data_IF_070618772840
#
_entry.id   IF_070618772840
#
_cell.length_a   1.000
_cell.length_b   1.000
_cell.length_c   1.000
_cell.angle_alpha   90.00
_cell.angle_beta   90.00
_cell.angle_gamma   90.00
#
_symmetry.space_group_name_H-M   'P 1'
#
loop_
_entity.id
_entity.type
_entity.pdbx_description
1 polymer ?
#
# COMPACT_ATOMS: atom_id res chain seq x y z
N UNK A 1 -55.51 41.17 19.23
CA UNK A 1 -54.49 42.28 18.23
C UNK A 1 -53.04 41.64 17.98
N UNK A 2 -53.06 40.75 17.06
CA UNK A 2 -51.94 40.44 16.72
C UNK A 2 -51.24 41.48 16.03
N UNK A 3 -49.75 42.27 16.32
CA UNK A 3 -49.01 42.90 16.01
C UNK A 3 -48.95 42.54 13.96
N UNK A 4 -49.88 42.72 13.46
CA UNK A 4 -48.87 43.13 11.81
C UNK A 4 -47.30 43.40 12.07
N UNK A 5 -46.14 42.41 12.72
CA UNK A 5 -44.66 42.90 12.41
C UNK A 5 -44.81 43.05 10.96
N UNK A 6 -44.10 44.23 10.57
CA UNK A 6 -43.98 44.43 9.07
C UNK A 6 -42.73 43.36 8.94
N UNK A 7 -42.55 42.68 7.55
CA UNK A 7 -41.35 41.66 7.46
C UNK A 7 -40.14 42.73 6.94
N UNK A 8 -39.63 43.42 7.57
CA UNK A 8 -38.33 43.94 7.25
C UNK A 8 -37.33 42.88 6.71
N UNK A 9 -37.36 43.00 5.01
CA UNK A 9 -36.00 42.44 4.52
C UNK A 9 -34.98 42.98 4.56
N UNK A 10 -33.60 42.48 4.32
CA UNK A 10 -32.33 43.61 4.51
C UNK A 10 -32.49 43.98 3.20
N UNK A 11 -32.22 45.57 3.36
CA UNK A 11 -32.58 46.50 2.52
C UNK A 11 -31.22 46.09 1.63
N UNK A 12 -30.29 45.65 1.28
CA UNK A 12 -29.46 45.67 0.58
C UNK A 12 -29.08 44.50 0.28
N UNK A 13 -29.89 43.16 0.81
CA UNK A 13 -29.88 42.02 -0.09
C UNK A 13 -30.73 41.86 -1.20
N UNK A 14 -30.03 41.57 -2.45
CA UNK A 14 -30.33 41.13 -4.07
C UNK A 14 -31.64 40.64 -4.05
N UNK A 15 -31.91 40.15 -3.17
CA UNK A 15 -33.34 39.50 -2.77
C UNK A 15 -34.41 40.10 -2.35
N UNK A 16 -34.56 41.57 -2.23
CA UNK A 16 -35.25 42.43 -1.01
C UNK A 16 -36.52 42.14 -0.97
N UNK A 17 -37.24 41.85 -1.88
CA UNK A 17 -39.01 41.78 -1.82
C UNK A 17 -39.18 40.41 -0.95
N UNK A 18 -38.09 39.44 -1.30
CA UNK A 18 -38.36 38.01 -0.70
C UNK A 18 -37.25 37.91 0.66
N UNK A 19 -36.94 38.75 1.29
CA UNK A 19 -35.38 38.29 1.82
C UNK A 19 -36.30 38.14 3.30
N UNK A 20 -36.18 37.13 3.85
CA UNK A 20 -36.53 36.65 5.05
C UNK A 20 -35.08 37.48 6.35
N UNK A 21 -34.52 37.51 5.75
CA UNK A 21 -33.38 38.38 6.86
C UNK A 21 -33.69 39.32 7.54
N UNK A 22 -33.35 39.64 9.10
CA UNK A 22 -33.36 40.79 9.38
C UNK A 22 -32.53 41.75 9.08
N UNK A 23 -32.39 43.15 9.33
CA UNK A 23 -31.17 44.51 8.70
C UNK A 23 -29.88 44.03 9.55
N UNK A 24 -30.00 43.56 10.68
CA UNK A 24 -28.42 43.76 11.51
C UNK A 24 -28.20 42.06 10.65
N UNK A 25 -28.36 40.89 9.90
CA UNK A 25 -27.40 40.08 9.08
C UNK A 25 -26.53 40.54 8.49
N UNK A 26 -25.31 39.68 8.51
CA UNK A 26 -24.11 40.32 7.51
C UNK A 26 -24.55 40.09 6.50
N UNK A 27 -23.98 40.60 5.43
CA UNK A 27 -24.41 40.36 4.03
C UNK A 27 -22.76 40.07 3.17
N UNK A 28 -23.14 39.10 2.44
CA UNK A 28 -22.38 37.93 2.09
C UNK A 28 -22.14 38.22 0.51
N UNK A 29 -21.09 38.26 -0.64
CA UNK A 29 -20.89 38.97 -1.70
C UNK A 29 -20.55 38.02 -2.64
N UNK A 30 -21.60 37.47 -3.24
CA UNK A 30 -21.55 35.81 -4.82
C UNK A 30 -20.17 36.47 -5.44
N UNK A 31 -18.76 35.57 -5.52
CA UNK A 31 -18.22 35.32 -6.13
C UNK A 31 -18.68 35.01 -8.07
N UNK A 32 -18.49 35.50 -8.86
CA UNK A 32 -18.80 34.99 -9.88
C UNK A 32 -17.80 35.37 -11.00
N UNK A 33 -16.94 34.43 -11.32
CA UNK A 33 -16.12 34.91 -12.51
C UNK A 33 -14.69 35.64 -12.32
N UNK A 34 -14.68 35.90 -10.93
CA UNK A 34 -13.49 36.64 -10.38
C UNK A 34 -14.42 38.41 -9.91
N UNK A 35 -15.08 38.72 -10.47
CA UNK A 35 -15.99 39.83 -10.24
C UNK A 35 -17.03 39.88 -8.91
N UNK A 36 -17.35 40.55 -8.16
CA UNK A 36 -18.41 40.92 -7.03
C UNK A 36 -19.86 41.11 -8.01
N UNK A 37 -20.07 40.07 -7.44
CA UNK A 37 -21.13 39.73 -7.68
C UNK A 37 -22.47 40.02 -6.74
N UNK A 38 -23.58 39.53 -6.86
CA UNK A 38 -25.14 39.86 -6.21
C UNK A 38 -24.76 39.79 -4.76
N UNK A 39 -25.12 40.39 -4.08
CA UNK A 39 -25.00 40.69 -2.26
C UNK A 39 -26.24 40.02 -1.71
N UNK A 40 -25.98 39.48 -0.43
CA UNK A 40 -26.96 38.31 -0.03
C UNK A 40 -27.02 38.89 1.35
N UNK A 41 -27.92 38.53 1.91
CA UNK A 41 -27.54 38.66 3.95
C UNK A 41 -27.54 37.24 4.42
N UNK A 42 -27.42 36.91 5.21
CA UNK A 42 -26.64 35.35 5.58
C UNK A 42 -27.84 34.38 5.82
N UNK A 43 -29.17 35.04 5.60
CA UNK A 43 -30.18 34.59 6.09
C UNK A 43 -30.62 33.37 4.34
N UNK A 44 -30.56 34.36 3.53
CA UNK A 44 -30.50 34.25 2.32
C UNK A 44 -29.59 33.42 1.50
N UNK A 45 -28.22 34.08 1.98
CA UNK A 45 -27.18 33.22 1.74
C UNK A 45 -26.95 31.59 2.06
N UNK A 46 -27.70 31.39 3.22
CA UNK A 46 -27.51 29.91 3.25
C UNK A 46 -28.87 28.74 2.76
N UNK A 47 -29.56 29.25 2.28
CA UNK A 47 -30.63 28.88 1.21
C UNK A 47 -30.34 29.10 -0.09
N UNK A 48 -29.71 29.97 -0.27
CA UNK A 48 -29.08 29.83 -1.95
C UNK A 48 -27.91 28.13 -1.82
N UNK A 49 -27.20 28.36 -1.07
CA UNK A 49 -26.06 28.11 -0.53
C UNK A 49 -26.53 25.92 -0.35
N UNK A 50 -27.61 25.86 0.14
CA UNK A 50 -28.29 24.50 0.07
C UNK A 50 -29.28 23.83 -1.21
N UNK A 51 -29.20 25.15 -1.70
CA UNK A 51 -29.54 24.61 -3.31
C UNK A 51 -28.53 24.70 -4.15
N UNK A 52 -27.38 25.15 -3.84
CA UNK A 52 -26.41 25.41 -4.78
C UNK A 52 -24.52 25.23 -3.97
N UNK A 53 -24.36 23.91 -3.49
CA UNK A 53 -23.23 23.95 -2.98
C UNK A 53 -21.68 24.59 -2.81
N UNK A 54 -21.99 24.75 -4.52
CA UNK A 54 -20.44 24.85 -5.19
C UNK A 54 -20.35 26.46 -4.83
N UNK A 55 -21.02 27.29 -4.93
CA UNK A 55 -21.15 28.59 -4.45
C UNK A 55 -20.06 29.29 -3.28
N UNK A 56 -19.34 29.96 -3.92
CA UNK A 56 -18.84 30.84 -2.86
C UNK A 56 -18.81 32.10 -3.00
N UNK A 57 -18.95 32.57 -1.48
CA UNK A 57 -19.10 34.26 -1.10
C UNK A 57 -18.12 34.35 -0.07
N UNK A 58 -18.20 35.77 -0.03
CA UNK A 58 -17.40 36.20 0.99
C UNK A 58 -17.92 37.42 1.96
N UNK A 59 -18.04 37.45 3.41
CA UNK A 59 -18.01 37.84 4.05
C UNK A 59 -17.99 39.78 3.73
N UNK A 60 -18.64 40.55 3.72
CA UNK A 60 -18.96 42.17 3.47
C UNK A 60 -19.34 42.79 4.29
N UNK A 61 -18.97 42.57 5.97
CA UNK A 61 -19.39 43.13 6.94
C UNK A 61 -17.93 44.28 7.30
N UNK A 62 -18.50 45.56 6.97
CA UNK A 62 -17.43 46.65 7.49
C UNK A 62 -17.39 47.58 6.80
N UNK A 63 -18.63 48.05 5.84
CA UNK A 63 -18.57 49.50 5.34
C UNK A 63 -20.31 50.10 5.49
N UNK A 64 -20.45 50.54 6.47
CA UNK A 64 -22.02 51.54 6.39
C UNK A 64 -22.11 52.19 5.28
N UNK A 65 -23.43 52.37 4.80
CA UNK A 65 -23.44 53.21 3.38
C UNK A 65 -23.23 54.73 3.97
N UNK A 66 -23.04 54.83 5.29
CA UNK A 66 -22.20 56.32 6.02
C UNK A 66 -20.85 56.09 5.49
N UNK A 67 -20.26 55.47 5.46
CA UNK A 67 -18.69 55.59 5.40
C UNK A 67 -18.21 55.60 3.24
N UNK A 68 -19.50 55.21 2.83
CA UNK A 68 -19.31 55.09 0.97
C UNK A 68 -19.73 56.85 1.26
N UNK A 69 -20.87 57.54 1.81
CA UNK A 69 -20.97 59.11 1.30
C UNK A 69 -19.20 59.89 1.62
N UNK A 70 -18.75 59.10 3.01
CA UNK A 70 -17.70 59.60 3.54
C UNK A 70 -16.66 59.70 2.13
N UNK A 71 -16.23 58.35 1.61
CA UNK A 71 -15.16 58.65 1.19
C UNK A 71 -15.25 58.66 -0.77
N UNK A 72 -16.69 59.22 -1.39
CA UNK A 72 -16.89 59.75 -2.75
C UNK A 72 -16.59 61.43 -2.22
N UNK A 73 -16.27 62.18 -0.60
CA UNK A 73 -15.31 63.43 -1.12
C UNK A 73 -13.83 63.85 -0.97
N UNK A 74 -13.61 62.88 -1.03
CA UNK A 74 -11.93 62.23 -0.56
C UNK A 74 -10.84 62.20 -2.27
N UNK A 75 -11.69 61.83 -3.23
CA UNK A 75 -10.97 61.53 -4.43
C UNK A 75 -9.66 62.96 -5.06
N UNK A 76 -9.22 63.76 -4.06
CA UNK A 76 -8.34 64.91 -4.77
C UNK A 76 -7.22 64.88 -3.78
N UNK A 77 -6.83 64.16 -3.16
CA UNK A 77 -5.75 64.10 -2.14
C UNK A 77 -4.78 62.42 -2.24
N UNK A 78 -5.04 62.01 -4.12
CA UNK A 78 -4.61 60.80 -4.00
C UNK A 78 -3.48 60.81 -5.09
N UNK A 79 -1.77 61.60 -3.95
CA UNK A 79 -1.14 61.64 -3.76
C UNK A 79 0.32 61.10 -3.33
N UNK A 80 0.96 60.38 -4.03
CA UNK A 80 1.88 59.37 -3.10
C UNK A 80 1.31 58.00 -2.71
N UNK A 81 0.82 57.41 -3.48
CA UNK A 81 1.23 55.82 -2.75
C UNK A 81 2.61 55.50 -2.64
N UNK A 82 2.86 55.40 -1.08
CA UNK A 82 3.55 54.81 -0.26
C UNK A 82 4.87 53.58 -0.81
N UNK A 83 5.93 54.14 -1.77
CA UNK A 83 6.83 53.00 -2.06
C UNK A 83 7.26 51.62 -1.66
N UNK A 84 6.90 51.73 -0.20
CA UNK A 84 7.35 50.39 0.75
C UNK A 84 5.79 50.01 0.45
N UNK A 85 4.68 50.52 0.56
CA UNK A 85 3.50 49.22 0.26
C UNK A 85 3.67 48.65 -0.78
N UNK A 86 4.17 49.11 -2.23
CA UNK A 86 4.30 48.57 -3.15
C UNK A 86 5.52 47.29 -3.15
N UNK A 87 6.41 47.93 -2.52
CA UNK A 87 6.72 46.45 -2.62
C UNK A 87 6.52 45.02 -1.72
N UNK A 88 5.91 45.43 -0.46
CA UNK A 88 5.39 44.59 0.38
C UNK A 88 4.42 44.13 -0.95
N UNK A 89 3.20 44.21 -1.72
CA UNK A 89 2.51 43.86 -2.02
C UNK A 89 2.88 43.00 -3.57
N UNK A 90 4.15 43.47 -3.75
CA UNK A 90 5.24 42.83 -4.68
C UNK A 90 5.42 41.48 -4.50
N UNK A 91 5.73 41.44 -3.23
CA UNK A 91 6.58 40.01 -3.00
C UNK A 91 5.23 39.22 -2.17
N UNK A 92 4.24 39.62 -1.34
CA UNK A 92 3.26 39.03 -1.56
C UNK A 92 2.60 38.08 -2.98
N UNK A 93 2.81 39.43 -4.18
CA UNK A 93 2.21 38.50 -5.72
C UNK A 93 3.27 37.38 -5.96
N UNK A 94 4.65 37.71 -5.66
CA UNK A 94 5.84 36.64 -5.52
C UNK A 94 5.05 35.31 -5.25
N UNK A 95 5.36 35.61 -3.70
CA UNK A 95 5.01 34.30 -3.15
C UNK A 95 3.46 33.79 -3.32
N UNK A 96 2.46 34.26 -3.44
CA UNK A 96 1.46 33.54 -4.16
C UNK A 96 1.23 32.98 -5.57
N UNK A 97 2.00 33.33 -6.36
CA UNK A 97 2.86 32.72 -7.57
C UNK A 97 3.15 31.57 -7.30
N UNK A 98 3.97 31.83 -6.44
CA UNK A 98 5.08 30.28 -6.03
C UNK A 98 4.55 29.11 -5.41
N UNK A 99 3.10 29.79 -4.37
CA UNK A 99 2.45 28.89 -4.03
C UNK A 99 0.93 28.18 -4.88
N UNK A 100 0.79 28.76 -5.98
CA UNK A 100 -0.05 28.34 -6.66
C UNK A 100 0.89 27.50 -7.85
N UNK A 101 2.21 27.63 -8.37
CA UNK A 101 2.53 26.59 -8.77
C UNK A 101 3.35 25.88 -7.68
N UNK A 102 3.25 25.50 -6.55
CA UNK A 102 3.60 24.40 -5.95
C UNK A 102 2.43 23.80 -5.38
N UNK A 103 1.37 24.37 -5.50
CA UNK A 103 -0.53 23.71 -5.63
C UNK A 103 -0.08 22.60 -6.53
N UNK A 104 -0.48 23.56 -7.88
CA UNK A 104 -0.57 22.64 -9.43
C UNK A 104 0.03 21.73 -9.09
N UNK A 105 1.83 21.47 -8.88
CA UNK A 105 2.47 20.81 -9.07
C UNK A 105 2.34 19.36 -8.13
N UNK A 106 1.38 19.74 -6.70
CA UNK A 106 0.88 18.49 -5.90
C UNK A 106 -0.09 17.63 -6.74
N UNK A 107 -0.86 18.93 -7.09
CA UNK A 107 -2.24 18.24 -7.58
C UNK A 107 -2.00 17.22 -8.81
N UNK A 108 -0.91 17.42 -9.58
CA UNK A 108 -0.18 16.76 -10.62
C UNK A 108 -0.12 15.78 -10.38
N UNK A 109 0.84 15.78 -9.12
CA UNK A 109 1.53 14.58 -8.04
C UNK A 109 0.24 13.84 -7.58
N UNK A 110 -0.57 14.10 -7.12
CA UNK A 110 -1.98 13.56 -6.46
C UNK A 110 -2.58 12.68 -7.79
N UNK A 111 -2.84 13.22 -9.22
CA UNK A 111 -3.40 12.99 -9.95
C UNK A 111 -3.10 11.49 -10.38
N UNK A 112 -1.29 11.68 -10.32
CA UNK A 112 -0.29 10.50 -10.97
C UNK A 112 -0.69 9.26 -9.74
N UNK A 113 -0.93 9.15 -8.36
CA UNK A 113 -1.27 8.40 -7.75
C UNK A 113 -2.27 7.40 -7.74
N UNK A 114 -1.79 6.01 -8.20
CA UNK A 114 -2.58 4.47 -8.38
C UNK A 114 -3.81 5.45 -7.67
N UNK A 115 -5.35 4.37 -8.10
CA UNK A 115 -6.53 4.69 -7.79
C UNK A 115 -6.53 4.00 -6.20
N UNK A 116 -5.90 3.05 -5.95
CA UNK A 116 -6.01 2.33 -4.94
C UNK A 116 -5.39 3.43 -3.55
N UNK A 117 -4.10 3.77 -4.26
CA UNK A 117 -4.02 4.58 -3.14
C UNK A 117 -4.84 6.10 -2.78
N UNK A 118 -5.28 6.68 -3.84
CA UNK A 118 -6.53 7.38 -3.69
C UNK A 118 -7.73 7.31 -2.88
N UNK A 119 -8.39 5.75 -3.02
CA UNK A 119 -9.65 5.41 -2.23
C UNK A 119 -9.07 4.69 -0.81
N UNK A 120 -7.77 4.94 -0.66
CA UNK A 120 -7.26 4.47 0.63
C UNK A 120 -7.36 5.72 1.70
N UNK A 121 -6.71 7.02 0.93
CA UNK A 121 -6.33 8.09 1.21
C UNK A 121 -7.97 8.67 1.71
N UNK A 122 -8.65 8.77 0.84
CA UNK A 122 -10.52 9.40 1.15
C UNK A 122 -11.00 8.39 2.21
N UNK A 123 -10.65 7.00 2.49
CA UNK A 123 -11.28 5.82 3.36
C UNK A 123 -10.29 6.71 4.68
N UNK A 124 -9.22 6.66 4.63
CA UNK A 124 -8.18 7.85 5.83
C UNK A 124 -8.89 8.69 6.75
N UNK A 125 -9.15 9.41 5.85
CA UNK A 125 -9.68 11.04 5.49
C UNK A 125 -11.32 10.77 6.26
N UNK A 126 -11.98 9.55 5.73
CA UNK A 126 -13.64 10.34 5.61
C UNK A 126 -14.36 8.73 6.94
N UNK A 127 -13.72 8.06 6.82
CA UNK A 127 -14.02 6.74 7.23
C UNK A 127 -13.46 6.69 8.74
N UNK A 128 -12.37 6.38 8.77
CA UNK A 128 -10.94 6.18 9.86
C UNK A 128 -11.82 6.48 11.66
N UNK A 129 -12.02 8.24 11.18
CA UNK A 129 -12.53 8.61 12.19
C UNK A 129 -14.25 8.62 12.36
N UNK A 130 -14.98 8.05 12.36
CA UNK A 130 -16.10 7.34 11.77
C UNK A 130 -16.22 6.32 13.24
N UNK A 131 -14.74 5.48 12.48
CA UNK A 131 -14.69 3.85 12.73
C UNK A 131 -14.29 4.28 14.55
N UNK A 132 -12.97 5.42 15.03
CA UNK A 132 -12.77 6.03 16.25
C UNK A 132 -14.10 6.11 17.25
N UNK A 133 -14.80 6.85 16.75
CA UNK A 133 -15.96 6.86 17.50
C UNK A 133 -16.84 5.76 17.92
N UNK A 134 -16.92 4.75 16.89
CA UNK A 134 -17.80 4.03 17.19
C UNK A 134 -17.23 2.91 17.96
N UNK A 135 -15.91 2.66 18.00
CA UNK A 135 -15.21 1.97 18.43
C UNK A 135 -14.95 2.15 20.01
N UNK A 136 -15.17 3.46 20.73
CA UNK A 136 -15.63 3.82 22.00
C UNK A 136 -16.58 3.18 22.84
N UNK A 137 -17.28 2.56 22.21
CA UNK A 137 -18.70 1.34 22.83
C UNK A 137 -18.15 0.00 22.98
N UNK A 138 -17.29 -0.50 22.03
CA UNK A 138 -17.48 -2.03 21.88
C UNK A 138 -16.08 -2.68 22.28
N UNK A 139 -16.13 -3.40 23.69
CA UNK A 139 -15.41 -3.98 24.50
C UNK A 139 -14.50 -5.02 23.37
N UNK A 140 -15.51 -5.82 22.73
CA UNK A 140 -14.71 -7.33 22.16
C UNK A 140 -14.01 -7.17 20.75
N UNK A 141 -14.30 -5.82 20.13
CA UNK A 141 -14.18 -5.55 18.63
C UNK A 141 -14.86 -6.07 17.79
N UNK A 142 -15.11 -5.43 16.86
CA UNK A 142 -16.31 -5.06 15.56
C UNK A 142 -15.38 -5.92 14.38
N UNK A 143 -16.29 -6.65 13.52
CA UNK A 143 -15.63 -7.05 11.89
C UNK A 143 -15.81 -5.58 11.03
N UNK A 144 -14.85 -5.20 10.30
CA UNK A 144 -15.02 -3.93 9.39
C UNK A 144 -13.85 -3.85 8.45
N UNK A 145 -14.16 -4.30 6.83
CA UNK A 145 -13.52 -4.02 6.12
C UNK A 145 -12.49 -2.64 5.80
N UNK A 146 -11.32 -2.94 5.89
CA UNK A 146 -10.14 -2.28 6.00
C UNK A 146 -9.44 -2.02 4.57
N UNK A 147 -8.67 -1.19 4.12
CA UNK A 147 -8.07 -0.93 2.94
C UNK A 147 -6.67 -1.48 3.17
N UNK A 148 -6.20 -2.50 2.45
CA UNK A 148 -4.90 -3.25 2.76
C UNK A 148 -3.83 -2.15 2.95
N UNK A 149 -3.53 -0.91 2.40
CA UNK A 149 -2.62 0.12 2.58
C UNK A 149 -2.90 0.79 3.65
N UNK A 150 -4.15 0.97 4.54
CA UNK A 150 -4.19 1.74 5.59
C UNK A 150 -3.71 0.79 7.03
N UNK A 151 -3.74 -0.24 6.81
CA UNK A 151 -2.90 -1.40 7.74
C UNK A 151 -1.52 -1.33 7.64
N UNK A 152 -0.69 -1.23 8.96
CA UNK A 152 0.43 -1.13 8.98
C UNK A 152 0.60 -2.73 10.04
N UNK A 153 2.19 -3.25 9.78
CA UNK A 153 2.98 -4.08 10.36
C UNK A 153 2.89 -3.48 12.15
N UNK A 154 3.18 -4.75 13.07
CA UNK A 154 3.30 -4.29 13.92
C UNK A 154 5.26 -4.66 14.48
N UNK A 155 5.32 -6.01 13.36
CA UNK A 155 7.34 -5.98 13.41
C UNK A 155 7.86 -5.96 12.20
N UNK A 156 8.82 -5.01 12.23
CA UNK A 156 9.85 -5.02 11.28
C UNK A 156 10.26 -6.20 10.95
N UNK A 157 10.31 -7.17 10.56
CA UNK A 157 10.32 -8.34 10.39
C UNK A 157 9.33 -9.51 10.36
N UNK A 158 9.15 -10.94 9.27
CA UNK A 158 8.71 -11.38 9.70
C UNK A 158 9.31 -12.83 9.45
N UNK A 159 8.81 -13.59 10.47
CA UNK A 159 9.86 -14.96 10.61
C UNK A 159 8.77 -16.19 10.44
N UNK A 160 9.60 -17.91 10.70
CA UNK A 160 8.60 -18.67 11.01
C UNK A 160 7.79 -18.95 12.21
N UNK A 161 8.54 -18.34 13.13
CA UNK A 161 7.75 -17.96 14.60
C UNK A 161 6.51 -17.58 14.55
N UNK A 162 6.24 -16.46 13.74
CA UNK A 162 5.14 -15.88 13.35
C UNK A 162 4.42 -16.46 12.72
N UNK A 163 4.49 -17.91 12.39
CA UNK A 163 3.50 -18.69 12.08
C UNK A 163 2.10 -17.96 12.43
N UNK A 164 0.89 -18.96 11.45
CA UNK A 164 -0.32 -18.43 11.73
C UNK A 164 -0.27 -19.03 13.27
N UNK A 165 -1.17 -18.44 14.47
CA UNK A 165 -0.72 -19.17 15.65
C UNK A 165 -1.51 -20.49 16.14
N UNK A 166 -1.34 -21.03 17.05
CA UNK A 166 -1.36 -22.41 17.42
C UNK A 166 -2.69 -23.45 16.91
N UNK A 167 -3.57 -22.42 16.83
CA UNK A 167 -5.56 -22.73 16.83
C UNK A 167 -5.26 -22.61 15.30
N UNK A 168 -4.57 -22.33 14.18
CA UNK A 168 -5.04 -22.26 13.03
C UNK A 168 -5.01 -23.52 12.36
N UNK A 169 -5.92 -24.24 11.39
CA UNK A 169 -5.80 -25.26 10.65
C UNK A 169 -4.50 -24.99 9.42
N UNK A 170 -4.30 -23.81 9.08
CA UNK A 170 -3.92 -23.14 8.42
C UNK A 170 -2.14 -22.66 8.91
N UNK A 171 -2.24 -22.67 10.31
CA UNK A 171 -0.70 -22.06 10.50
C UNK A 171 0.58 -22.44 9.76
N UNK A 172 0.60 -23.84 9.65
CA UNK A 172 1.80 -23.88 8.49
C UNK A 172 2.07 -23.50 7.24
N UNK A 173 0.67 -23.10 6.41
CA UNK A 173 0.74 -22.71 4.87
C UNK A 173 2.13 -21.58 4.97
N UNK A 174 3.05 -21.73 4.38
CA UNK A 174 3.89 -20.49 3.62
C UNK A 174 3.29 -19.55 3.30
N UNK A 175 3.74 -18.39 3.38
CA UNK A 175 2.91 -17.34 2.99
C UNK A 175 3.19 -17.34 1.32
N UNK A 176 4.00 -17.66 0.92
CA UNK A 176 4.16 -17.83 -0.81
C UNK A 176 2.89 -19.04 -1.34
N UNK A 177 2.40 -19.61 -0.86
CA UNK A 177 1.56 -20.55 -0.71
C UNK A 177 0.30 -20.16 -0.83
N UNK A 178 0.13 -18.68 0.54
CA UNK A 178 -1.02 -17.82 -0.10
C UNK A 178 -1.15 -17.01 -1.06
N UNK A 179 -0.13 -16.35 -1.15
CA UNK A 179 0.01 -15.44 -2.08
C UNK A 179 -0.36 -15.83 -4.01
N UNK A 180 0.44 -17.14 -3.84
CA UNK A 180 0.12 -17.82 -5.23
C UNK A 180 -1.43 -18.47 -5.10
N UNK A 181 -2.24 -18.65 -3.45
CA UNK A 181 -4.10 -18.72 -4.35
C UNK A 181 -4.52 -17.48 -4.23
N UNK A 182 -3.95 -16.64 -3.72
CA UNK A 182 -4.48 -15.11 -3.78
C UNK A 182 -4.69 -14.81 -5.15
N UNK A 183 -3.38 -14.52 -5.80
CA UNK A 183 -3.02 -14.06 -7.04
C UNK A 183 -3.72 -15.30 -8.33
N UNK A 184 -3.86 -16.49 -7.99
CA UNK A 184 -4.70 -17.34 -8.44
C UNK A 184 -6.11 -17.30 -8.66
N UNK A 185 -6.60 -16.39 -7.80
CA UNK A 185 -8.17 -16.11 -7.58
C UNK A 185 -8.59 -17.69 -6.69
N UNK A 186 -8.02 -18.66 -6.04
CA UNK A 186 -8.70 -19.25 -5.43
C UNK A 186 -8.73 -19.39 -3.88
N UNK A 187 -8.64 -18.46 -3.40
CA UNK A 187 -9.13 -17.98 -2.03
C UNK A 187 -8.74 -16.33 -2.75
N UNK A 188 -10.69 -15.81 -1.64
CA UNK A 188 -10.32 -14.19 -1.97
C UNK A 188 -10.21 -13.68 -0.66
N UNK A 189 -9.60 -12.58 -0.05
CA UNK A 189 -9.65 -11.62 1.53
C UNK A 189 -10.59 -12.55 2.04
N UNK A 190 -11.86 -11.94 1.55
CA UNK A 190 -13.18 -12.50 2.48
C UNK A 190 -13.57 -13.70 2.85
N UNK A 191 -12.93 -14.60 2.27
CA UNK A 191 -12.99 -15.86 2.83
C UNK A 191 -12.00 -16.67 3.99
N UNK A 192 -10.86 -15.80 3.73
CA UNK A 192 -9.98 -15.78 5.00
C UNK A 192 -10.29 -15.55 6.81
N UNK A 193 -9.74 -15.88 7.31
CA UNK A 193 -10.03 -15.80 8.90
C UNK A 193 -9.57 -13.67 8.69
N UNK A 194 -10.71 -12.84 9.75
CA UNK A 194 -10.17 -11.18 9.77
C UNK A 194 -8.90 -11.78 10.36
N UNK A 195 -8.47 -9.90 9.96
CA UNK A 195 -7.00 -9.59 10.90
C UNK A 195 -7.27 -9.41 11.88
N UNK A 196 -6.37 -9.79 13.16
CA UNK A 196 -6.51 -8.84 14.01
C UNK A 196 -6.00 -7.84 14.47
N UNK A 197 -6.51 -6.07 14.27
CA UNK A 197 -6.36 -4.59 14.55
C UNK A 197 -6.66 -4.19 15.31
N UNK A 198 -5.37 -3.47 15.54
CA UNK A 198 -5.40 -2.23 17.03
C UNK A 198 -5.88 -0.78 16.51
N UNK A 199 -6.77 -0.10 16.69
CA UNK A 199 -6.90 0.86 15.85
C UNK A 199 -6.18 2.38 16.95
N UNK A 200 -6.02 3.41 15.93
CA UNK A 200 -5.05 4.29 16.66
C UNK A 200 -5.97 5.09 17.78
N UNK A 201 -5.12 5.55 18.57
CA UNK A 201 -5.29 6.51 19.44
C UNK A 201 -6.44 7.37 19.25
N UNK A 202 -6.22 8.16 18.24
CA UNK A 202 -7.00 9.11 17.80
C UNK A 202 -6.46 9.16 15.99
N UNK A 203 -7.20 9.65 14.85
CA UNK A 203 -6.45 9.78 13.54
C UNK A 203 -5.14 10.99 13.37
N UNK A 204 -4.57 11.09 13.79
CA UNK A 204 -3.44 12.34 14.23
C UNK A 204 -2.17 11.06 14.90
N UNK A 205 -2.46 10.10 15.43
CA UNK A 205 -1.55 9.06 15.76
C UNK A 205 -0.86 8.14 14.55
N UNK A 206 0.50 8.84 14.15
CA UNK A 206 1.29 8.23 13.33
C UNK A 206 1.51 6.98 13.12
N UNK A 207 1.34 5.99 14.05
CA UNK A 207 1.40 4.44 14.06
C UNK A 207 0.25 4.07 13.07
N UNK A 208 -0.37 4.42 13.04
CA UNK A 208 -1.85 4.28 12.32
C UNK A 208 -2.74 2.87 12.60
N UNK A 209 -3.11 1.81 11.64
CA UNK A 209 -3.96 1.13 12.17
C UNK A 209 -3.18 -0.42 11.95
N UNK A 210 -2.53 -1.16 13.15
CA UNK A 210 -1.64 -1.95 13.21
C UNK A 210 -2.37 -3.67 13.25
N UNK A 211 -1.66 -4.47 12.21
CA UNK A 211 -2.50 -5.94 12.66
C UNK A 211 -1.14 -6.61 13.17
N UNK A 212 -1.91 -7.25 14.00
CA UNK A 212 -0.72 -8.74 14.67
C UNK A 212 -0.83 -9.86 13.72
N UNK A 213 -1.61 -9.81 12.51
CA UNK A 213 -1.31 -11.19 11.20
C UNK A 213 0.00 -10.69 10.83
N UNK A 214 0.95 -10.33 10.66
CA UNK A 214 1.74 -9.44 10.07
C UNK A 214 1.87 -10.48 8.71
N UNK A 215 2.15 -11.88 8.75
CA UNK A 215 2.15 -12.82 7.70
C UNK A 215 1.09 -12.75 6.84
N UNK A 216 0.16 -12.63 7.50
CA UNK A 216 -1.45 -12.54 6.07
C UNK A 216 -1.15 -11.14 5.34
N UNK A 217 -1.23 -9.78 6.45
CA UNK A 217 -1.34 -9.15 5.93
C UNK A 217 0.29 -8.51 4.64
N UNK A 218 1.18 -9.69 4.81
CA UNK A 218 2.43 -9.29 3.80
C UNK A 218 1.57 -10.09 2.89
N UNK A 219 1.01 -11.16 2.50
CA UNK A 219 0.74 -11.64 1.46
C UNK A 219 -0.49 -11.09 0.74
N UNK A 220 -1.72 -9.90 1.74
CA UNK A 220 -2.40 -9.55 1.74
C UNK A 220 -1.67 -7.76 0.73
N UNK A 221 -0.63 -7.19 1.05
CA UNK A 221 0.21 -6.62 0.60
C UNK A 221 0.82 -6.16 -1.03
N UNK A 222 0.97 -7.79 -0.96
CA UNK A 222 1.41 -8.38 -2.23
C UNK A 222 0.34 -8.57 -3.35
N UNK A 223 -0.87 -8.80 -2.72
CA UNK A 223 -1.70 -9.06 -3.69
C UNK A 223 -1.99 -7.38 -3.75
N UNK A 224 -1.96 -6.74 -3.34
CA UNK A 224 -2.29 -4.86 -3.43
C UNK A 224 -1.63 -4.81 -4.51
N UNK A 225 0.07 -5.25 -4.61
CA UNK A 225 0.69 -4.58 -4.91
C UNK A 225 0.84 -4.98 -6.65
N UNK A 226 -0.09 -5.98 -6.98
CA UNK A 226 -0.29 -6.47 -8.41
C UNK A 226 -1.73 -5.41 -9.02
N UNK A 227 -2.60 -5.57 -8.14
CA UNK A 227 -3.71 -4.22 -8.31
C UNK A 227 -3.92 -3.33 -7.93
N UNK A 228 -2.95 -2.08 -8.53
CA UNK A 228 -3.23 -0.93 -7.93
C UNK A 228 -4.37 0.61 -8.61
N UNK A 229 -4.80 -0.30 -9.49
CA UNK A 229 -5.88 0.20 -10.14
C UNK A 229 -7.41 -0.38 -8.96
N UNK A 230 -7.21 -1.11 -8.05
CA UNK A 230 -8.88 -1.46 -7.43
C UNK A 230 -7.80 -1.25 -5.62
N UNK A 231 -8.61 -0.35 -4.62
CA UNK A 231 -8.36 -0.68 -3.48
C UNK A 231 -8.67 -1.77 -2.77
N UNK A 232 -8.32 -2.93 -2.19
CA UNK A 232 -8.38 -3.86 -1.75
C UNK A 232 -8.84 -3.96 -0.41
N UNK A 233 -9.88 -4.03 -0.02
CA UNK A 233 -10.19 -3.89 1.56
C UNK A 233 -10.53 -5.47 1.97
N UNK A 234 -9.80 -5.51 3.17
CA UNK A 234 -9.86 -6.80 3.98
C UNK A 234 -10.63 -6.89 4.98
N UNK A 235 -11.44 -8.15 5.58
CA UNK A 235 -12.19 -8.24 6.76
C UNK A 235 -11.20 -8.01 8.25
N UNK A 236 -11.44 -7.46 9.07
CA UNK A 236 -10.34 -7.20 10.39
C UNK A 236 -11.44 -6.90 11.45
N UNK A 237 -11.24 -7.91 12.39
CA UNK A 237 -11.39 -7.83 14.14
C UNK A 237 -10.71 -6.53 14.42
N UNK A 238 -11.08 -5.03 14.19
CA UNK A 238 -10.83 -3.83 14.81
C UNK A 238 -11.09 -3.93 16.50
N UNK A 239 -10.41 -3.25 17.15
CA UNK A 239 -10.30 -3.02 18.63
C UNK A 239 -9.96 -1.66 19.47
N UNK A 240 -10.65 -1.08 19.49
CA UNK A 240 -10.01 0.75 20.37
C UNK A 240 -9.24 0.18 21.36
N UNK A 241 -8.29 1.39 21.15
CA UNK A 241 -6.85 1.87 21.65
C UNK A 241 -7.31 1.79 23.57
N UNK A 242 -8.70 1.86 23.56
CA UNK A 242 -9.20 1.52 25.44
C UNK A 242 -9.14 -0.06 25.37
N UNK A 243 -9.65 -0.94 24.26
CA UNK A 243 -9.90 -1.78 24.67
C UNK A 243 -8.30 -2.88 24.96
N UNK A 244 -7.32 -2.32 23.85
CA UNK A 244 -6.13 -2.18 23.85
C UNK A 244 -5.21 -2.46 25.46
N UNK A 245 -5.67 -1.07 26.29
CA UNK A 245 -5.27 -0.87 27.64
C UNK A 245 -5.93 -2.04 28.60
N UNK A 246 -7.12 -1.92 28.75
CA UNK A 246 -7.70 -3.13 29.09
C UNK A 246 -7.36 -4.28 29.48
N UNK A 247 -7.59 -5.03 28.29
CA UNK A 247 -7.04 -6.43 28.44
C UNK A 247 -6.03 -6.69 27.95
N UNK A 248 -5.26 -6.97 29.13
CA UNK A 248 -3.56 -7.41 29.41
C UNK A 248 -3.28 -8.18 28.68
N UNK A 249 -3.81 -8.87 27.58
CA UNK A 249 -3.36 -10.21 26.47
C UNK A 249 -3.71 -9.59 25.36
N UNK A 250 -4.40 -9.15 24.86
CA UNK A 250 -4.48 -7.95 23.60
C UNK A 250 -3.51 -6.67 23.67
N UNK A 251 -3.09 -6.21 24.64
CA UNK A 251 -1.48 -5.43 24.95
C UNK A 251 -0.79 -6.02 25.27
N UNK A 252 -0.27 -7.10 26.07
CA UNK A 252 0.79 -8.19 25.79
C UNK A 252 1.27 -8.79 24.22
N UNK A 253 0.11 -9.02 23.74
CA UNK A 253 0.76 -9.14 21.84
C UNK A 253 1.12 -7.92 21.57
N UNK A 254 0.54 -7.06 21.46
CA UNK A 254 1.74 -5.91 20.61
C UNK A 254 2.51 -5.27 21.09
N UNK A 255 2.40 -5.03 22.64
CA UNK A 255 3.91 -4.32 23.35
C UNK A 255 4.80 -5.48 22.98
N UNK A 256 4.79 -6.47 22.97
CA UNK A 256 6.23 -7.68 22.65
C UNK A 256 6.29 -7.86 20.80
N UNK A 257 5.15 -7.84 19.98
CA UNK A 257 5.39 -7.46 18.95
C UNK A 257 5.50 -6.42 18.21
N UNK A 258 5.25 -5.47 18.48
CA UNK A 258 5.47 -3.80 18.44
C UNK A 258 7.46 -3.44 18.39
N UNK A 259 7.44 -3.37 17.50
CA UNK A 259 8.96 -3.01 17.00
C UNK A 259 9.44 -1.58 17.41
N UNK A 260 8.12 -0.66 17.17
CA UNK A 260 7.97 0.51 17.30
C UNK A 260 8.01 1.69 16.13
N UNK A 261 9.12 0.47 14.76
CA UNK A 261 8.85 1.01 13.70
C UNK A 261 7.56 1.52 12.92
N UNK A 262 7.27 2.55 11.66
CA UNK A 262 6.66 2.92 11.24
C UNK A 262 5.66 2.10 10.47
N UNK A 263 6.25 0.30 10.68
CA UNK A 263 5.17 -0.23 9.89
C UNK A 263 4.78 -0.72 8.68
N UNK A 264 5.13 0.81 7.82
CA UNK A 264 5.15 0.33 6.27
C UNK A 264 5.85 -0.56 5.73
N UNK A 265 7.42 -0.98 6.22
CA UNK A 265 8.23 -1.62 5.42
C UNK A 265 8.00 -3.14 6.43
N UNK A 266 8.63 -4.34 5.85
CA UNK A 266 9.47 -5.46 6.55
C UNK A 266 10.72 -5.36 6.23
N UNK A 267 12.06 -5.12 6.60
CA UNK A 267 13.65 -5.39 6.69
C UNK A 267 13.69 -6.56 6.59
N UNK A 268 15.01 -7.15 5.88
CA UNK A 268 15.96 -8.13 6.41
C UNK A 268 15.96 -8.39 7.41
N UNK A 269 16.38 -9.39 8.39
CA UNK A 269 16.59 -9.68 9.42
C UNK A 269 18.23 -9.99 8.88
N UNK A 270 19.11 -9.44 9.45
CA UNK A 270 20.27 -9.53 9.70
C UNK A 270 20.76 -11.27 9.73
N UNK A 271 21.52 -12.21 9.09
CA UNK A 271 21.43 -13.53 8.89
C UNK A 271 21.30 -13.99 7.76
N UNK A 272 22.06 -15.31 7.60
CA UNK A 272 21.55 -16.06 6.12
C UNK A 272 19.72 -16.69 6.79
N UNK A 273 18.93 -16.22 6.16
CA UNK A 273 17.71 -16.33 5.88
C UNK A 273 17.71 -18.30 5.93
N UNK A 274 17.54 -18.59 7.37
CA UNK A 274 17.39 -20.21 7.47
C UNK A 274 15.76 -20.21 7.40
N UNK A 275 15.42 -20.47 6.01
CA UNK A 275 14.28 -20.73 5.43
C UNK A 275 14.59 -22.78 5.88
N UNK A 276 14.02 -23.10 6.50
CA UNK A 276 13.61 -24.70 6.42
C UNK A 276 12.72 -24.73 6.19
N UNK A 277 12.52 -24.02 4.96
CA UNK A 277 11.06 -24.29 3.59
C UNK A 277 11.53 -25.26 2.94
N UNK A 278 10.53 -26.42 2.97
CA UNK A 278 10.49 -27.13 2.10
C UNK A 278 9.78 -25.95 0.61
N UNK A 279 10.36 -26.49 -0.62
CA UNK A 279 10.77 -25.63 -1.50
C UNK A 279 9.29 -24.87 -2.08
N UNK A 280 9.09 -23.64 -2.56
CA UNK A 280 7.61 -23.04 -3.12
C UNK A 280 6.77 -23.82 -3.83
N UNK A 281 7.38 -24.84 -4.56
CA UNK A 281 6.55 -25.80 -5.19
C UNK A 281 7.04 -27.01 -4.19
N UNK A 282 5.78 -28.16 -4.73
CA UNK A 282 6.15 -29.58 -4.19
C UNK A 282 8.06 -29.55 -4.54
N UNK A 283 8.85 -30.97 -3.84
CA UNK A 283 10.20 -31.14 -4.59
C UNK A 283 10.21 -31.81 -5.56
N UNK A 284 10.42 -31.92 -6.47
CA UNK A 284 10.39 -32.63 -7.82
C UNK A 284 10.20 -33.92 -7.19
N UNK A 285 10.38 -34.09 -6.55
CA UNK A 285 9.74 -35.51 -5.91
C UNK A 285 8.19 -36.00 -6.04
N UNK A 286 7.96 -35.10 -4.73
CA UNK A 286 6.52 -34.87 -4.66
C UNK A 286 5.69 -34.36 -5.90
N UNK A 287 5.91 -33.33 -6.54
CA UNK A 287 5.54 -32.96 -7.78
C UNK A 287 5.35 -34.69 -9.02
N UNK A 288 6.25 -35.44 -9.24
CA UNK A 288 6.31 -36.57 -9.67
C UNK A 288 5.67 -37.45 -9.26
N UNK A 289 5.39 -37.83 -7.42
CA UNK A 289 5.07 -38.48 -7.14
C UNK A 289 2.78 -38.37 -7.17
N UNK A 290 2.85 -36.78 -7.46
CA UNK A 290 1.38 -36.30 -7.58
C UNK A 290 0.82 -36.83 -8.76
N UNK A 291 1.90 -36.40 -10.07
CA UNK A 291 1.36 -37.26 -11.15
C UNK A 291 1.04 -38.20 -11.55
N UNK A 292 2.35 -39.07 -10.93
CA UNK A 292 2.01 -40.64 -11.00
C UNK A 292 0.61 -41.18 -10.38
N UNK A 293 0.65 -40.67 -9.07
CA UNK A 293 -1.32 -40.97 -8.41
C UNK A 293 -1.89 -40.28 -9.43
N UNK A 294 -1.78 -39.37 -9.98
CA UNK A 294 -3.05 -39.04 -10.76
C UNK A 294 -3.27 -39.87 -11.87
N UNK A 295 -2.00 -39.97 -12.64
CA UNK A 295 -2.17 -40.73 -13.76
C UNK A 295 -2.92 -42.39 -13.26
N UNK A 296 -2.14 -43.02 -11.89
CA UNK A 296 -2.86 -44.11 -12.06
C UNK A 296 -4.01 -44.38 -11.92
N UNK A 297 -4.79 -42.86 -10.69
CA UNK A 297 -5.89 -42.80 -10.45
C UNK A 297 -7.14 -42.45 -11.60
N UNK A 298 -6.82 -42.60 -12.92
CA UNK A 298 -7.38 -41.66 -14.12
C UNK A 298 -7.77 -43.54 -14.53
N UNK A 299 -6.53 -44.10 -14.50
CA UNK A 299 -6.32 -45.60 -14.93
C UNK A 299 -7.31 -46.23 -14.80
N UNK A 300 -7.70 -46.20 -13.07
CA UNK A 300 -8.50 -46.90 -12.53
C UNK A 300 -9.79 -46.90 -12.63
N UNK A 301 -10.74 -45.68 -13.43
CA UNK A 301 -11.72 -45.14 -13.83
C UNK A 301 -12.07 -46.34 -15.14
N UNK A 302 -13.33 -46.58 -14.79
CA UNK A 302 -13.75 -48.19 -16.03
C UNK A 302 -14.20 -46.86 -17.38
N UNK A 303 -14.13 -45.88 -17.56
CA UNK A 303 -14.09 -44.49 -18.84
C UNK A 303 -13.11 -44.36 -18.76
N UNK A 304 -11.89 -44.32 -18.65
CA UNK A 304 -10.11 -43.94 -18.34
C UNK A 304 -10.42 -43.11 -20.12
N UNK A 305 -10.30 -41.73 -19.94
CA UNK A 305 -9.71 -40.83 -21.29
C UNK A 305 -8.67 -41.03 -21.14
N UNK A 306 -8.35 -41.74 -22.06
CA UNK A 306 -6.68 -42.15 -22.54
C UNK A 306 -6.17 -40.65 -23.19
N UNK A 307 -6.58 -39.70 -23.78
CA UNK A 307 -5.97 -38.12 -24.43
C UNK A 307 -5.90 -37.34 -23.64
N UNK A 308 -6.42 -38.01 -22.25
CA UNK A 308 -5.79 -36.66 -20.72
C UNK A 308 -4.84 -37.37 -20.03
N UNK A 309 -4.93 -38.82 -20.32
CA UNK A 309 -3.70 -39.67 -19.51
C UNK A 309 -2.57 -39.52 -20.45
N UNK A 310 -1.96 -39.81 -21.73
CA UNK A 310 -1.41 -40.04 -22.71
C UNK A 310 -0.08 -38.77 -22.53
N UNK A 311 -0.47 -37.14 -22.76
CA UNK A 311 0.37 -36.10 -22.31
C UNK A 311 0.95 -36.32 -20.59
N UNK A 312 0.38 -36.95 -19.61
CA UNK A 312 0.85 -36.53 -17.90
C UNK A 312 1.61 -37.75 -18.59
N UNK A 313 1.70 -39.21 -18.94
CA UNK A 313 2.46 -40.39 -18.94
C UNK A 313 3.81 -39.83 -19.39
N UNK A 314 3.67 -39.16 -20.91
CA UNK A 314 4.82 -38.53 -21.78
C UNK A 314 5.69 -37.95 -20.69
N UNK A 315 4.75 -36.73 -19.89
CA UNK A 315 5.67 -36.16 -19.05
C UNK A 315 6.69 -36.94 -18.02
N UNK A 316 5.85 -37.97 -17.18
CA UNK A 316 6.63 -38.46 -16.51
C UNK A 316 7.72 -39.58 -17.05
N UNK A 317 7.73 -39.78 -18.54
CA UNK A 317 8.83 -40.27 -18.71
C UNK A 317 10.04 -39.22 -18.68
N UNK A 318 9.43 -37.69 -19.78
CA UNK A 318 10.51 -37.11 -20.52
C UNK A 318 11.02 -35.98 -19.07
N UNK A 319 10.34 -36.17 -17.81
CA UNK A 319 10.77 -35.98 -16.23
C UNK A 319 12.25 -36.14 -15.94
N UNK A 320 13.13 -36.14 -16.20
CA UNK A 320 14.32 -35.82 -15.68
C UNK A 320 14.96 -35.33 -13.96
N UNK A 321 14.75 -36.19 -12.87
CA UNK A 321 15.31 -35.51 -11.80
C UNK A 321 16.73 -35.21 -12.30
N UNK A 322 17.04 -34.11 -11.38
CA UNK A 322 18.60 -33.48 -11.09
C UNK A 322 18.78 -34.06 -9.31
N UNK A 323 19.72 -34.60 -8.92
CA UNK A 323 19.62 -34.80 -7.92
C UNK A 323 20.62 -33.84 -7.52
N UNK A 324 20.17 -32.76 -5.97
CA UNK A 324 20.93 -32.01 -5.46
C UNK A 324 22.42 -32.24 -5.17
N UNK A 325 23.37 -31.74 -6.32
CA UNK A 325 24.80 -32.04 -6.28
C UNK A 325 25.37 -31.55 -4.91
N UNK A 326 24.96 -30.99 -3.77
CA UNK A 326 25.34 -30.54 -2.25
C UNK A 326 24.19 -30.55 -1.91
N UNK A 327 24.35 -30.84 -0.42
CA UNK A 327 23.71 -30.30 1.39
C UNK A 327 22.69 -29.15 0.73
N UNK A 328 22.80 -28.05 -0.30
CA UNK A 328 22.19 -26.89 -0.41
C UNK A 328 21.69 -26.99 -1.73
N UNK A 329 21.73 -27.64 -2.57
CA UNK A 329 21.11 -27.27 -3.76
C UNK A 329 19.43 -28.09 -3.94
N UNK A 330 18.77 -27.13 -4.78
CA UNK A 330 17.42 -27.50 -4.79
C UNK A 330 16.98 -28.71 -5.72
N UNK A 331 16.01 -29.69 -5.20
CA UNK A 331 15.63 -30.72 -6.39
C UNK A 331 14.67 -29.79 -7.26
N UNK A 332 15.36 -29.92 -8.64
CA UNK A 332 14.67 -29.54 -9.40
C UNK A 332 14.05 -30.38 -11.10
N UNK A 333 13.09 -30.15 -11.59
CA UNK A 333 12.40 -31.22 -12.71
C UNK A 333 12.68 -30.30 -13.95
N UNK A 334 13.86 -30.79 -14.96
CA UNK A 334 14.14 -30.95 -16.05
C UNK A 334 12.88 -31.53 -16.92
N UNK A 335 12.77 -31.29 -18.00
CA UNK A 335 12.43 -31.54 -19.40
C UNK A 335 13.16 -31.43 -20.18
N UNK A 336 13.86 -32.83 -20.24
CA UNK A 336 14.94 -33.22 -21.96
C UNK A 336 13.82 -32.65 -23.35
N UNK A 337 14.82 -31.76 -23.93
CA UNK A 337 14.18 -31.53 -24.96
C UNK A 337 14.63 -33.14 -25.94
N UNK A 338 13.75 -33.02 -26.69
CA UNK A 338 13.65 -34.13 -27.46
C UNK A 338 15.15 -34.18 -28.30
N UNK A 339 15.62 -33.46 -28.66
CA UNK A 339 16.71 -33.46 -29.33
C UNK A 339 18.06 -34.47 -28.22
N UNK A 340 18.30 -34.19 -27.39
CA UNK A 340 19.27 -34.86 -26.34
C UNK A 340 19.16 -36.71 -26.25
N UNK A 341 17.90 -36.93 -26.44
CA UNK A 341 17.72 -38.27 -26.50
C UNK A 341 18.20 -39.37 -27.25
N UNK A 342 18.51 -38.29 -28.92
CA UNK A 342 18.96 -39.11 -29.96
C UNK A 342 20.81 -39.68 -29.58
N UNK A 343 21.36 -38.39 -28.75
CA UNK A 343 22.92 -38.63 -28.55
C UNK A 343 23.34 -39.50 -27.36
N UNK A 344 22.41 -39.71 -26.61
CA UNK A 344 23.16 -40.35 -25.05
C UNK A 344 23.36 -42.28 -25.47
N UNK A 345 22.93 -42.29 -26.53
CA UNK A 345 22.46 -44.18 -26.85
C UNK A 345 24.23 -44.70 -27.57
N UNK A 346 25.46 -44.16 -27.66
CA UNK A 346 26.31 -44.28 -27.62
C UNK A 346 27.07 -45.10 -26.06
N UNK A 347 27.31 -46.21 -26.16
CA UNK A 347 27.68 -47.08 -25.37
C UNK A 347 29.28 -46.33 -25.04
N UNK A 348 29.25 -45.64 -24.29
CA UNK A 348 31.04 -45.12 -23.06
C UNK A 348 31.82 -46.06 -23.65
N UNK A 349 32.75 -46.23 -24.05
CA UNK A 349 33.55 -47.05 -24.15
C UNK A 349 34.92 -47.10 -23.03
N UNK A 350 34.55 -47.97 -22.28
CA UNK A 350 35.32 -47.89 -20.86
C UNK A 350 36.94 -47.65 -21.30
N UNK A 351 37.47 -46.43 -20.59
CA UNK A 351 38.95 -46.47 -20.50
C UNK A 351 38.93 -47.07 -19.19
N UNK A 352 40.05 -48.15 -19.58
CA UNK A 352 39.93 -48.46 -17.98
C UNK A 352 41.82 -47.41 -17.61
N UNK A 353 41.06 -47.13 -16.23
CA UNK A 353 42.09 -45.92 -15.30
C UNK A 353 42.69 -46.62 -14.47
N UNK A 354 43.82 -47.05 -14.29
CA UNK A 354 44.56 -47.91 -13.49
C UNK A 354 44.51 -47.36 -11.98
N UNK A 355 44.56 -47.69 -11.06
CA UNK A 355 44.87 -47.31 -9.77
C UNK A 355 46.15 -46.90 -9.30
N UNK A 356 46.29 -45.60 -8.57
CA UNK A 356 47.68 -45.46 -7.75
C UNK A 356 47.46 -45.02 -6.63
N UNK A 357 47.46 -46.32 -5.70
CA UNK A 357 47.38 -46.09 -4.32
C UNK A 357 48.87 -44.94 -3.75
N UNK A 358 48.64 -44.03 -3.10
CA UNK A 358 49.65 -43.22 -2.67
C UNK A 358 49.47 -43.40 -0.63
N UNK A 359 50.61 -43.54 0.11
CA UNK A 359 50.09 -43.92 1.42
C UNK A 359 50.04 -43.00 2.34
N UNK A 360 49.50 -43.49 3.39
CA UNK A 360 49.57 -43.43 5.10
C UNK A 360 51.01 -42.65 5.37
N UNK A 361 50.83 -41.47 6.14
CA UNK A 361 51.16 -40.92 7.17
C UNK A 361 50.40 -40.02 8.24
N UNK A 362 50.88 -41.20 9.76
CA UNK A 362 50.02 -40.87 10.69
C UNK A 362 51.10 -39.71 11.47
N UNK A 363 50.33 -38.76 12.02
CA UNK A 363 50.74 -37.98 12.87
C UNK A 363 49.89 -37.25 14.00
N UNK A 364 50.43 -38.05 15.32
CA UNK A 364 49.47 -37.75 16.82
C UNK A 364 50.12 -36.49 16.91
N UNK A 365 49.18 -35.46 17.12
CA UNK A 365 49.95 -34.54 18.52
C UNK A 365 48.15 -33.98 19.39
N UNK A 366 48.84 -33.77 20.65
CA UNK A 366 48.12 -33.97 22.25
C UNK A 366 47.29 -32.95 21.87
N UNK A 367 46.47 -33.24 22.65
CA UNK A 367 45.23 -32.44 23.52
C UNK A 367 45.89 -30.93 24.01
N UNK A 368 45.37 -29.95 24.15
CA UNK A 368 45.16 -28.58 25.17
C UNK A 368 43.75 -28.16 25.11
N UNK A 369 43.37 -27.83 26.47
CA UNK A 369 42.37 -26.98 26.36
C UNK A 369 42.90 -25.91 26.24
N UNK A 370 41.51 -24.96 25.98
CA UNK A 370 41.16 -23.07 26.43
C UNK A 370 39.96 -23.53 26.92
N UNK A 371 40.70 -22.16 28.29
CA UNK A 371 39.82 -21.77 29.32
C UNK A 371 38.63 -20.87 28.47
N UNK A 372 37.07 -21.25 29.25
CA UNK A 372 36.15 -20.64 28.82
C UNK A 372 36.31 -18.95 29.28
N UNK A 373 36.61 -18.30 28.61
CA UNK A 373 36.42 -16.68 28.40
C UNK A 373 35.29 -16.05 28.24
N UNK A 374 34.41 -15.16 28.72
CA UNK A 374 33.11 -14.39 29.10
C UNK A 374 32.88 -13.55 27.29
N UNK A 375 32.00 -14.01 26.61
CA UNK A 375 31.71 -12.92 25.39
C UNK A 375 31.43 -11.39 26.10
N UNK A 376 30.85 -11.03 27.25
CA UNK A 376 30.15 -10.10 27.50
C UNK A 376 30.98 -8.74 28.19
N UNK A 377 32.03 -8.52 27.85
CA UNK A 377 32.86 -7.20 27.80
C UNK A 377 33.90 -6.49 26.21
N UNK A 378 33.72 -5.50 26.21
CA UNK A 378 33.56 -4.71 24.88
C UNK A 378 32.71 -4.08 24.35
N UNK A 379 31.65 -3.20 24.73
CA UNK A 379 30.87 -2.47 23.82
C UNK A 379 30.53 -0.68 25.20
N UNK A 380 31.56 -0.24 25.87
CA UNK A 380 31.39 0.97 26.01
C UNK A 380 32.14 1.88 25.63
N UNK A 381 31.86 2.78 24.93
CA UNK A 381 32.84 4.12 24.64
C UNK A 381 32.91 4.21 23.18
N UNK A 382 31.83 4.76 22.24
CA UNK A 382 32.45 6.05 21.65
C UNK A 382 30.93 6.39 21.06
N UNK A 383 30.95 8.13 20.55
CA UNK A 383 29.98 8.47 20.50
C UNK A 383 29.30 9.09 19.16
N UNK A 384 27.54 9.11 18.98
CA UNK A 384 26.82 9.35 18.44
C UNK A 384 27.81 9.57 16.59
N UNK A 385 27.36 8.66 15.67
CA UNK A 385 27.82 8.69 14.63
C UNK A 385 26.24 9.31 13.64
N UNK A 386 24.79 9.61 13.79
CA UNK A 386 24.24 9.61 13.30
C UNK A 386 23.64 11.02 13.64
N UNK A 387 24.25 11.67 12.91
CA UNK A 387 24.31 13.86 13.23
C UNK A 387 23.95 14.10 11.60
N UNK A 388 24.12 12.89 10.79
CA UNK A 388 24.09 13.10 9.05
C UNK A 388 23.11 13.30 8.37
N UNK A 389 21.99 12.04 8.49
CA UNK A 389 20.93 11.60 7.77
C UNK A 389 19.89 12.16 7.92
N UNK A 390 19.65 14.00 8.51
CA UNK A 390 18.40 14.45 8.66
C UNK A 390 18.31 16.00 6.96
N UNK A 391 19.23 15.12 5.77
CA UNK A 391 19.05 15.95 4.56
C UNK A 391 18.91 15.45 3.66
N UNK A 392 18.13 14.24 3.40
CA UNK A 392 17.77 13.81 1.89
C UNK A 392 16.27 13.60 1.75
N UNK A 393 15.79 14.20 1.00
CA UNK A 393 14.69 14.27 0.61
C UNK A 393 14.58 12.89 -0.18
N UNK A 394 13.56 11.80 0.31
CA UNK A 394 12.90 10.70 -0.22
C UNK A 394 13.63 9.63 -1.61
N UNK A 395 14.42 8.51 -1.00
CA UNK A 395 14.63 7.68 -1.50
C UNK A 395 14.33 6.81 -2.84
N UNK A 396 12.67 7.14 -2.91
CA UNK A 396 11.67 6.28 -3.60
C UNK A 396 12.33 6.77 -4.96
N UNK A 397 12.67 8.04 -5.37
CA UNK A 397 12.54 8.78 -6.61
C UNK A 397 13.83 8.01 -7.61
N UNK A 398 14.64 7.30 -6.96
CA UNK A 398 15.74 6.43 -7.69
C UNK A 398 15.50 5.23 -8.63
N UNK A 399 14.46 4.34 -7.95
CA UNK A 399 14.05 2.50 -8.32
C UNK A 399 12.90 2.95 -9.27
N UNK A 400 12.34 3.75 -9.85
CA UNK A 400 11.17 4.26 -11.19
C UNK A 400 12.03 4.58 -12.41
N UNK A 401 13.18 5.37 -12.50
CA UNK A 401 13.54 5.34 -13.65
C UNK A 401 14.01 4.97 -14.57
N UNK A 402 15.21 4.11 -14.08
CA UNK A 402 16.31 2.72 -14.54
C UNK A 402 15.67 1.74 -15.24
N UNK A 403 14.06 1.21 -14.27
CA UNK A 403 13.40 0.15 -15.16
C UNK A 403 12.75 0.24 -16.81
N UNK A 404 12.35 1.82 -17.02
CA UNK A 404 11.22 1.84 -18.43
C UNK A 404 12.32 2.20 -19.68
N UNK A 405 13.67 2.78 -19.34
CA UNK A 405 13.98 2.89 -20.85
C UNK A 405 14.84 1.98 -21.93
N UNK A 406 15.06 0.63 -21.28
CA UNK A 406 15.49 0.00 -21.87
C UNK A 406 14.62 -1.13 -22.92
N UNK A 407 13.15 -0.88 -22.91
CA UNK A 407 12.48 -1.67 -23.48
C UNK A 407 11.64 -0.98 -24.55
N UNK A 408 11.63 -0.05 -25.19
CA UNK A 408 11.04 0.68 -25.99
C UNK A 408 12.50 0.87 -27.37
N UNK A 409 12.98 0.21 -27.73
CA UNK A 409 13.87 0.73 -28.96
C UNK A 409 14.48 -0.78 -29.03
N UNK A 410 13.44 -1.43 -29.35
CA UNK A 410 13.63 -2.75 -30.58
C UNK A 410 12.24 -3.23 -31.32
N UNK A 411 11.43 -2.68 -31.86
CA UNK A 411 10.40 -2.91 -32.47
C UNK A 411 9.94 -2.52 -33.84
N UNK A 412 11.45 -1.38 -34.39
CA UNK A 412 10.88 -0.83 -35.57
C UNK A 412 11.27 -1.62 -37.01
N UNK A 413 10.93 -2.85 -37.46
CA UNK A 413 11.17 -3.45 -38.97
C UNK A 413 10.13 -4.40 -39.19
N UNK A 414 9.34 -4.12 -40.08
CA UNK A 414 8.82 -4.93 -41.24
C UNK A 414 7.00 -5.32 -40.69
N UNK A 415 5.90 -5.05 -41.16
CA UNK A 415 5.71 -5.48 -42.09
C UNK A 415 4.16 -4.29 -42.42
N UNK A 416 4.59 -3.46 -43.53
CA UNK A 416 3.38 -3.33 -44.19
C UNK A 416 2.62 -3.90 -45.57
N UNK A 417 1.37 -3.56 -45.81
CA UNK A 417 0.86 -4.13 -46.86
C UNK A 417 -0.23 -5.39 -46.51
N UNK A 418 -0.81 -5.43 -45.79
CA UNK A 418 -2.51 -5.70 -46.62
C UNK A 418 -3.67 -5.47 -45.66
N UNK A 419 -4.74 -5.18 -45.56
CA UNK A 419 -6.20 -4.73 -45.33
C UNK A 419 -7.00 -3.81 -45.29
N UNK A 420 -7.21 -3.00 -46.42
CA UNK A 420 -8.20 -2.71 -47.28
C UNK A 420 -9.10 -2.97 -47.64
N UNK A 421 -10.48 -3.66 -47.25
CA UNK A 421 -11.57 -3.88 -47.89
C UNK A 421 -12.64 -4.53 -47.30
N UNK A 422 -14.01 -3.59 -47.50
CA UNK A 422 -15.19 -3.80 -47.25
C UNK A 422 -15.89 -3.23 -45.97
N UNK A 423 -16.13 -2.12 -45.93
CA UNK A 423 -17.07 -1.28 -45.58
C UNK A 423 -18.32 -1.71 -46.63
N UNK A 424 -19.41 -2.16 -45.65
CA UNK A 424 -20.74 -2.62 -46.83
C UNK A 424 -21.87 -3.54 -45.84
N UNK A 425 -22.22 -2.71 -44.85
CA UNK A 425 -23.74 -3.14 -45.09
C UNK A 425 -24.13 -2.51 -43.85
#
# INVERSE_FOLDING_TARGET
MMQMMERWGHPDCAQSEECTGNPHLRLICLLSGGDEGKIYCEACWRRLTEQNPDLVGFLRDGETSEDRQAAAGVDKNRGSVNPLQDQEVQQLRLENIKLKQENQSLRMQLQALPPAVLETAAWIRDELPRLLRACVYVSDGFLVDIPILALRQTHGHVNASLAFGDDHGNSQESIFKLVEQLFRGRVTPGEMEPLQVKLPKDAADDLGIRSRNNRRLLAFRALQSWTLDECIKVPCIARSHSAYLRDAKFKRWFDKGDDGLSGWSISSREGIAQHRGRPMFNTAVATEIGLRRLVEREKAHADADWQKIEPAERLLRDIKRRPASKDNDEETLTFGSRSEHAESSQPAAKAVATKLTKPRHGKQVKASEPEAQNPWSWAAQDPDPWSWAAQDPDPWSWAAQDTWDDYLYDSGRGLSDSFRAASGF
#
